data_IF_227336748614
#
_entry.id   IF_227336748614
#
_cell.length_a   1.000
_cell.length_b   1.000
_cell.length_c   1.000
_cell.angle_alpha   90.00
_cell.angle_beta   90.00
_cell.angle_gamma   90.00
#
_symmetry.space_group_name_H-M   'P 1'
#
loop_
_entity.id
_entity.type
_entity.pdbx_description
1 polymer ?
#
# COMPACT_ATOMS: atom_id res chain seq x y z
N UNK A 1 -2.83 0.54 17.95
CA UNK A 1 -4.38 -0.61 18.18
C UNK A 1 -3.88 -2.34 18.14
N UNK A 2 -3.96 -3.18 18.79
CA UNK A 2 -3.13 -4.25 18.84
C UNK A 2 -4.18 -5.56 18.64
N UNK A 3 -5.72 -5.08 18.12
CA UNK A 3 -6.53 -6.04 17.84
C UNK A 3 -7.42 -5.36 16.79
N UNK A 4 -8.84 -6.23 16.33
CA UNK A 4 -9.69 -5.47 15.23
C UNK A 4 -10.41 -5.47 16.21
N UNK A 5 -11.08 -5.97 16.87
CA UNK A 5 -11.85 -5.13 18.49
C UNK A 5 -11.84 -4.10 18.44
N UNK A 6 -10.36 -3.65 18.67
CA UNK A 6 -10.87 -2.08 19.46
C UNK A 6 -10.22 -1.16 17.65
N UNK A 7 -10.18 -1.86 16.91
CA UNK A 7 -9.98 -0.87 15.95
C UNK A 7 -11.58 -0.84 15.10
N UNK A 8 -12.07 -1.72 15.58
CA UNK A 8 -13.31 -1.66 14.82
C UNK A 8 -14.54 -0.72 15.80
N UNK A 9 -13.84 -0.86 16.74
CA UNK A 9 -14.59 0.35 18.39
C UNK A 9 -14.39 1.36 17.77
N UNK A 10 -13.05 2.13 17.48
CA UNK A 10 -12.93 3.57 17.16
C UNK A 10 -13.67 3.97 15.93
N UNK A 11 -13.96 2.91 14.97
CA UNK A 11 -14.74 3.47 13.58
C UNK A 11 -16.37 3.71 14.23
N UNK A 12 -16.84 3.51 15.00
CA UNK A 12 -18.04 3.58 15.16
C UNK A 12 -18.11 5.24 16.43
N UNK A 13 -17.01 5.66 16.63
CA UNK A 13 -16.92 7.02 17.53
C UNK A 13 -16.33 7.93 16.48
N UNK A 14 -17.18 8.82 15.89
CA UNK A 14 -16.90 9.72 14.60
C UNK A 14 -16.11 10.84 15.24
N UNK A 15 -16.21 11.03 16.55
CA UNK A 15 -15.39 12.41 17.13
C UNK A 15 -13.50 11.88 16.97
N UNK A 16 -13.35 10.50 17.02
CA UNK A 16 -12.39 9.92 17.19
C UNK A 16 -11.42 9.51 16.26
N UNK A 17 -12.06 8.70 14.58
CA UNK A 17 -11.70 8.61 13.98
C UNK A 17 -12.04 9.07 12.58
N UNK A 18 -13.08 10.13 12.70
CA UNK A 18 -13.25 10.65 11.43
C UNK A 18 -12.58 11.12 10.20
N UNK A 19 -11.14 12.09 10.81
CA UNK A 19 -10.64 13.26 10.38
C UNK A 19 -9.61 11.93 9.77
N UNK A 20 -9.44 10.65 10.39
CA UNK A 20 -7.99 9.80 10.38
C UNK A 20 -8.58 9.39 8.96
N UNK A 21 -9.72 9.02 9.53
CA UNK A 21 -10.41 8.42 7.88
C UNK A 21 -10.42 8.83 6.88
N UNK A 22 -10.99 9.83 7.14
CA UNK A 22 -11.59 10.95 5.91
C UNK A 22 -9.56 11.10 5.37
N UNK A 23 -8.87 11.26 5.84
CA UNK A 23 -7.45 11.64 5.35
C UNK A 23 -7.07 10.72 4.45
N UNK A 24 -7.52 9.19 4.89
CA UNK A 24 -6.78 8.05 4.31
C UNK A 24 -7.89 7.70 3.71
N UNK A 25 -8.84 8.13 2.84
CA UNK A 25 -9.89 8.08 1.79
C UNK A 25 -11.08 8.89 1.80
N UNK A 26 -11.25 10.08 1.58
CA UNK A 26 -12.31 11.02 1.38
C UNK A 26 -13.39 10.65 0.71
N UNK A 27 -13.32 9.62 -0.51
CA UNK A 27 -14.44 8.63 -1.18
C UNK A 27 -14.58 8.06 -0.82
N UNK A 28 -14.47 7.12 0.52
CA UNK A 28 -14.85 6.39 1.15
C UNK A 28 -15.92 7.19 1.83
N UNK A 29 -14.95 7.89 2.89
CA UNK A 29 -15.53 8.72 3.84
C UNK A 29 -17.42 10.00 3.01
N UNK A 30 -17.07 9.89 2.23
CA UNK A 30 -18.27 10.64 1.06
C UNK A 30 -19.44 9.83 1.15
N UNK A 31 -19.10 8.81 0.49
CA UNK A 31 -19.99 7.24 0.70
C UNK A 31 -21.08 7.42 2.18
N UNK A 32 -19.80 7.22 2.95
CA UNK A 32 -20.24 6.74 4.63
C UNK A 32 -21.58 7.74 4.74
N UNK A 33 -21.11 9.07 4.34
CA UNK A 33 -21.98 10.60 5.12
C UNK A 33 -23.28 10.23 4.52
N UNK A 34 -23.26 10.07 3.18
CA UNK A 34 -24.49 9.48 2.17
C UNK A 34 -24.91 8.45 2.63
N UNK A 35 -24.66 7.49 2.95
CA UNK A 35 -25.10 5.68 3.56
C UNK A 35 -26.03 6.44 5.04
N UNK A 36 -25.08 7.26 5.46
CA UNK A 36 -25.72 7.71 7.03
C UNK A 36 -26.94 8.03 7.30
N UNK A 37 -27.10 9.46 5.87
CA UNK A 37 -27.65 9.92 5.91
C UNK A 37 -29.41 8.97 5.46
N UNK A 38 -29.01 8.42 4.66
CA UNK A 38 -30.47 7.51 3.95
C UNK A 38 -30.83 6.55 5.01
N UNK A 39 -29.65 6.41 5.84
CA UNK A 39 -29.79 5.11 7.28
C UNK A 39 -30.84 6.18 8.16
N UNK A 40 -30.41 7.48 8.72
CA UNK A 40 -31.17 7.60 9.54
C UNK A 40 -32.79 8.93 8.85
N UNK A 41 -32.55 8.70 7.40
CA UNK A 41 -34.14 8.86 6.91
C UNK A 41 -34.80 8.03 6.78
N UNK A 42 -34.49 6.62 7.70
CA UNK A 42 -35.54 5.53 7.85
C UNK A 42 -35.30 5.23 6.26
N UNK A 43 -34.88 5.35 5.13
CA UNK A 43 -35.30 4.96 3.75
C UNK A 43 -34.06 3.85 3.18
N UNK A 44 -32.92 3.63 3.69
CA UNK A 44 -31.75 2.72 3.29
C UNK A 44 -32.15 1.66 2.55
N UNK A 45 -33.19 0.72 3.36
CA UNK A 45 -33.78 -0.37 2.81
C UNK A 45 -34.68 -0.48 2.15
N UNK A 46 -35.34 0.75 1.39
CA UNK A 46 -36.29 0.79 0.11
C UNK A 46 -35.37 0.82 -1.30
N UNK A 47 -36.20 1.57 -2.18
CA UNK A 47 -35.69 1.77 -3.01
C UNK A 47 -34.42 2.84 -3.21
N UNK A 48 -33.55 2.90 -3.27
CA UNK A 48 -32.36 3.70 -3.17
C UNK A 48 -31.36 3.86 -4.45
N UNK A 49 -32.02 3.25 -5.76
CA UNK A 49 -31.38 3.07 -6.77
C UNK A 49 -31.08 4.64 -7.32
N UNK A 50 -32.36 5.88 -6.96
CA UNK A 50 -32.12 6.96 -7.51
C UNK A 50 -30.57 7.53 -6.74
N UNK A 51 -30.22 7.55 -5.89
CA UNK A 51 -29.46 7.46 -5.30
C UNK A 51 -28.15 7.19 -5.77
N UNK A 52 -28.34 5.84 -5.67
CA UNK A 52 -27.00 5.26 -6.16
C UNK A 52 -26.73 5.55 -7.59
N UNK A 53 -27.41 5.73 -8.80
CA UNK A 53 -27.56 5.88 -9.96
C UNK A 53 -27.00 7.19 -10.60
N UNK A 54 -27.44 8.22 -9.84
CA UNK A 54 -26.51 9.51 -9.57
C UNK A 54 -25.29 10.04 -9.41
N UNK A 55 -24.90 8.99 -8.09
CA UNK A 55 -23.49 8.79 -7.40
C UNK A 55 -22.77 8.14 -8.66
N UNK A 56 -23.24 6.75 -9.50
CA UNK A 56 -22.87 6.22 -10.52
C UNK A 56 -22.38 6.99 -11.84
N UNK A 57 -23.25 7.96 -11.84
CA UNK A 57 -23.37 8.90 -13.37
C UNK A 57 -22.14 10.17 -13.00
N UNK A 58 -21.90 10.25 -11.72
CA UNK A 58 -20.96 10.79 -11.13
C UNK A 58 -19.69 10.63 -11.59
N UNK A 59 -19.94 9.25 -10.76
CA UNK A 59 -18.47 8.03 -11.38
C UNK A 59 -18.10 8.49 -12.55
N UNK A 60 -18.87 7.94 -13.50
CA UNK A 60 -18.68 7.95 -15.11
C UNK A 60 -18.08 9.16 -15.49
N UNK A 61 -19.21 10.32 -15.06
CA UNK A 61 -18.44 11.61 -15.71
C UNK A 61 -16.92 11.75 -15.29
N UNK A 62 -16.60 11.43 -13.79
CA UNK A 62 -14.72 11.60 -13.32
C UNK A 62 -14.27 10.79 -14.40
N UNK A 63 -14.42 9.64 -14.47
CA UNK A 63 -13.52 8.19 -15.54
C UNK A 63 -13.71 9.59 -17.04
N UNK A 64 -14.77 9.62 -17.88
CA UNK A 64 -14.67 10.96 -18.48
C UNK A 64 -13.15 12.72 -18.59
N UNK A 65 -13.94 13.15 -17.28
CA UNK A 65 -13.61 14.06 -16.97
C UNK A 65 -12.90 14.57 -15.72
N UNK A 66 -11.21 13.82 -15.71
CA UNK A 66 -11.03 13.49 -14.07
C UNK A 66 -10.54 14.85 -13.48
N UNK A 67 -10.41 15.92 -14.22
CA UNK A 67 -9.93 17.30 -13.89
C UNK A 67 -10.73 17.93 -13.59
N UNK A 68 -11.89 17.99 -14.32
CA UNK A 68 -12.89 19.17 -14.11
C UNK A 68 -14.37 18.86 -13.65
N UNK A 69 -14.60 17.47 -13.17
CA UNK A 69 -15.76 16.63 -12.91
C UNK A 69 -16.46 17.55 -11.46
N UNK A 70 -17.39 17.05 -11.43
CA UNK A 70 -18.55 17.55 -10.13
C UNK A 70 -17.92 16.98 -8.88
N UNK A 71 -17.29 15.51 -9.31
CA UNK A 71 -16.88 14.81 -7.92
C UNK A 71 -15.40 15.10 -7.35
N UNK A 72 -14.76 15.91 -8.63
CA UNK A 72 -13.37 16.89 -8.31
C UNK A 72 -13.36 18.06 -7.29
N UNK A 73 -14.66 18.33 -8.23
CA UNK A 73 -15.24 19.38 -6.99
C UNK A 73 -15.64 19.00 -5.88
N UNK A 74 -16.41 18.20 -5.31
CA UNK A 74 -16.52 17.91 -4.16
C UNK A 74 -15.56 17.08 -3.19
N UNK A 75 -14.87 16.39 -3.76
CA UNK A 75 -13.83 15.80 -3.32
C UNK A 75 -12.30 15.96 -3.99
N UNK A 76 -11.85 17.16 -3.68
CA UNK A 76 -10.18 17.27 -4.40
C UNK A 76 -9.34 16.82 -4.57
N UNK A 77 -9.30 15.43 -3.56
CA UNK A 77 -8.19 14.75 -3.60
C UNK A 77 -8.49 13.34 -3.81
N UNK A 78 -9.74 13.22 -4.86
CA UNK A 78 -10.46 11.95 -5.51
C UNK A 78 -9.24 10.76 -5.97
N UNK A 79 -8.47 11.40 -6.69
CA UNK A 79 -7.52 11.24 -7.67
C UNK A 79 -8.47 10.73 -8.99
N UNK A 80 -8.09 9.99 -9.35
CA UNK A 80 -8.17 8.68 -11.08
C UNK A 80 -9.06 8.09 -11.34
N UNK A 81 -9.86 7.72 -11.87
CA UNK A 81 -11.10 6.24 -12.23
C UNK A 81 -10.47 6.28 -13.81
N UNK A 82 -9.67 5.40 -13.99
CA UNK A 82 -9.36 4.53 -15.21
C UNK A 82 -10.41 3.72 -15.85
N UNK A 83 -11.55 3.43 -15.56
CA UNK A 83 -12.98 2.53 -15.73
C UNK A 83 -13.72 3.36 -14.90
N UNK A 84 -15.09 2.78 -15.65
CA UNK A 84 -16.03 3.07 -15.08
C UNK A 84 -16.72 2.11 -13.40
N UNK A 85 -16.91 2.50 -12.66
CA UNK A 85 -17.16 1.72 -11.70
C UNK A 85 -18.81 1.83 -11.36
N UNK A 86 -19.11 0.12 -11.65
CA UNK A 86 -20.49 0.54 -10.98
C UNK A 86 -21.06 -0.27 -9.74
N UNK A 87 -21.17 1.60 -9.12
CA UNK A 87 -21.42 1.63 -7.79
C UNK A 87 -22.34 0.75 -7.35
N UNK A 88 -23.32 1.09 -8.09
CA UNK A 88 -24.96 0.87 -7.53
C UNK A 88 -25.11 -0.34 -7.63
N UNK A 89 -24.12 -1.44 -8.72
CA UNK A 89 -24.21 -2.87 -8.89
C UNK A 89 -23.60 -3.51 -7.71
N UNK A 90 -22.50 -3.00 -6.93
CA UNK A 90 -21.55 -3.56 -5.92
C UNK A 90 -22.22 -3.16 -4.96
N UNK A 91 -22.98 -2.57 -5.11
CA UNK A 91 -23.99 -2.13 -3.26
C UNK A 91 -25.09 -2.83 -2.87
N UNK A 92 -25.89 -3.65 -4.60
CA UNK A 92 -26.45 -4.30 -4.22
C UNK A 92 -26.33 -5.57 -4.10
N UNK A 93 -24.86 -6.31 -4.59
CA UNK A 93 -24.25 -7.62 -4.81
C UNK A 93 -23.77 -7.79 -3.06
N UNK A 94 -23.05 -6.32 -2.88
CA UNK A 94 -22.23 -6.83 -1.14
C UNK A 94 -23.90 -6.83 -0.28
N UNK A 95 -24.99 -5.72 -0.20
CA UNK A 95 -25.92 -5.75 0.15
C UNK A 95 -26.93 -6.86 0.08
N UNK A 96 -27.06 -8.08 -0.86
CA UNK A 96 -27.83 -9.32 -1.16
C UNK A 96 -27.19 -9.95 -0.40
N UNK A 97 -25.65 -10.28 -0.16
CA UNK A 97 -25.00 -11.38 0.36
C UNK A 97 -24.92 -10.48 2.13
N UNK A 98 -24.85 -9.10 2.15
CA UNK A 98 -24.31 -9.42 4.06
C UNK A 98 -25.58 -8.42 4.53
N UNK A 99 -26.63 -8.11 3.73
CA UNK A 99 -27.97 -7.15 4.17
C UNK A 99 -27.48 -6.16 5.83
N UNK A 100 -27.11 -4.83 4.95
CA UNK A 100 -26.28 -4.30 6.17
C UNK A 100 -27.40 -3.03 6.23
N UNK A 101 -28.19 -3.12 5.00
CA UNK A 101 -29.73 -2.53 5.28
C UNK A 101 -30.78 -2.69 6.26
N UNK A 102 -30.70 -3.90 6.52
CA UNK A 102 -31.62 -4.63 7.67
C UNK A 102 -31.02 -4.21 8.69
N UNK A 103 -30.06 -3.49 9.50
CA UNK A 103 -29.66 -3.01 10.20
C UNK A 103 -30.76 -1.93 10.95
N UNK A 104 -31.19 -1.78 12.46
CA UNK A 104 -31.82 -0.85 12.69
C UNK A 104 -31.33 0.41 13.69
N UNK A 105 -29.79 -0.34 14.08
CA UNK A 105 -29.22 0.39 14.75
C UNK A 105 -27.68 0.80 14.50
N UNK A 106 -27.09 0.01 13.55
CA UNK A 106 -25.50 0.22 12.80
C UNK A 106 -25.84 0.51 11.17
N UNK A 107 -25.33 1.82 11.21
CA UNK A 107 -25.39 2.28 9.53
C UNK A 107 -23.94 1.82 9.07
N UNK A 108 -24.01 1.56 7.89
CA UNK A 108 -22.84 1.49 7.03
C UNK A 108 -22.07 1.90 7.39
N UNK A 109 -21.01 0.84 7.51
CA UNK A 109 -19.58 1.29 8.00
C UNK A 109 -18.57 1.77 6.73
N UNK A 110 -17.43 2.35 7.48
CA UNK A 110 -16.16 2.77 6.89
C UNK A 110 -15.58 1.43 5.92
N UNK A 111 -15.65 0.47 6.68
CA UNK A 111 -14.67 -0.65 6.08
C UNK A 111 -15.65 -1.60 5.47
N UNK A 112 -17.05 -1.14 5.45
CA UNK A 112 -18.13 -1.96 4.85
C UNK A 112 -18.19 -1.19 3.20
N UNK A 113 -17.86 0.40 3.33
CA UNK A 113 -18.09 1.21 1.89
C UNK A 113 -16.75 0.67 1.41
N UNK A 114 -15.67 0.38 1.80
CA UNK A 114 -14.20 0.03 1.50
C UNK A 114 -14.77 -1.12 0.79
N UNK A 115 -15.22 -2.37 0.92
CA UNK A 115 -15.60 -3.55 0.47
C UNK A 115 -16.63 -3.43 -0.84
N UNK A 116 -17.36 -2.42 -0.76
CA UNK A 116 -18.16 -2.02 -1.79
C UNK A 116 -17.52 -1.23 -2.93
N UNK A 117 -16.65 -0.26 -2.56
CA UNK A 117 -15.53 0.30 -3.69
C UNK A 117 -15.22 -0.86 -4.22
N UNK A 118 -14.32 -1.72 -3.64
CA UNK A 118 -13.27 -2.94 -4.12
C UNK A 118 -13.98 -3.99 -4.91
N UNK A 119 -15.85 -3.68 -4.30
CA UNK A 119 -16.21 -5.18 -5.77
C UNK A 119 -16.45 -3.77 -7.01
N UNK A 120 -16.32 -2.88 -6.67
CA UNK A 120 -16.78 -1.78 -7.61
C UNK A 120 -15.89 -1.81 -8.75
N UNK A 121 -14.53 -1.70 -7.68
CA UNK A 121 -13.45 -1.91 -8.86
C UNK A 121 -13.13 -2.54 -9.87
N UNK A 122 -13.89 -4.41 -8.67
CA UNK A 122 -13.41 -5.61 -9.09
C UNK A 122 -14.39 -6.08 -10.36
N UNK A 123 -15.69 -5.35 -10.72
CA UNK A 123 -16.81 -5.16 -11.28
C UNK A 123 -16.55 -4.68 -12.50
N UNK A 124 -15.89 -3.39 -12.78
CA UNK A 124 -15.68 -2.77 -13.39
C UNK A 124 -14.44 -3.28 -14.32
N UNK A 125 -13.55 -4.55 -14.03
CA UNK A 125 -12.58 -5.05 -15.13
C UNK A 125 -13.11 -6.09 -15.87
N UNK A 126 -13.91 -5.68 -17.12
CA UNK A 126 -14.97 -6.32 -17.92
C UNK A 126 -13.57 -6.70 -19.00
N UNK A 127 -12.59 -5.90 -19.36
CA UNK A 127 -11.64 -6.27 -20.17
C UNK A 127 -10.82 -7.59 -19.59
N UNK A 128 -10.72 -7.80 -18.56
CA UNK A 128 -9.90 -8.37 -17.73
C UNK A 128 -7.93 -7.49 -17.20
N UNK A 129 -7.23 -8.20 -16.69
CA UNK A 129 -6.28 -7.70 -15.66
C UNK A 129 -4.61 -8.20 -16.61
N UNK A 130 -3.49 -7.37 -17.21
CA UNK A 130 -2.95 -7.49 -17.13
C UNK A 130 -1.50 -7.59 -16.48
N UNK A 131 -1.52 -6.70 -14.93
CA UNK A 131 -0.69 -7.12 -14.32
C UNK A 131 -1.77 -6.69 -13.18
N UNK A 132 -1.20 -7.65 -11.77
CA UNK A 132 -2.00 -7.63 -10.74
C UNK A 132 -0.08 -7.13 -9.63
N UNK A 133 -0.59 -6.20 -8.75
CA UNK A 133 0.70 -5.67 -7.83
C UNK A 133 0.15 -5.73 -7.02
N UNK A 134 0.99 -6.25 -6.00
CA UNK A 134 0.81 -6.40 -4.08
C UNK A 134 1.90 -5.76 -3.64
N UNK A 135 1.71 -4.57 -2.31
CA UNK A 135 2.58 -4.35 -1.37
C UNK A 135 2.80 -5.97 -0.63
N UNK A 136 4.12 -5.89 -0.48
CA UNK A 136 4.15 -6.73 0.34
C UNK A 136 4.12 -6.80 1.41
N UNK A 137 4.45 -5.28 2.07
CA UNK A 137 4.81 -5.34 3.29
C UNK A 137 3.36 -5.10 4.07
N UNK A 138 2.34 -4.79 3.40
CA UNK A 138 1.02 -4.92 3.90
C UNK A 138 -0.09 -6.11 3.78
N UNK A 139 0.27 -6.98 2.55
CA UNK A 139 -0.55 -7.70 2.38
C UNK A 139 -0.25 -9.25 2.35
N UNK A 140 1.47 -9.20 2.35
CA UNK A 140 1.97 -10.57 2.46
C UNK A 140 2.71 -10.90 3.37
N UNK A 141 3.14 -10.13 4.05
CA UNK A 141 4.26 -10.84 5.36
C UNK A 141 3.42 -10.04 7.07
N UNK A 142 2.74 -11.67 7.46
CA UNK A 142 1.60 -10.71 8.18
C UNK A 142 2.88 -11.12 9.39
N UNK A 143 2.95 -9.59 9.92
CA UNK A 143 3.48 -9.23 11.28
C UNK A 143 5.05 -8.96 10.92
N UNK A 144 5.07 -8.46 9.70
CA UNK A 144 6.73 -8.18 9.13
C UNK A 144 7.36 -9.72 9.21
N UNK A 145 7.09 -11.16 8.86
CA UNK A 145 7.80 -12.06 8.75
C UNK A 145 7.93 -12.45 7.38
N UNK A 146 8.22 -14.02 7.43
CA UNK A 146 8.19 -14.00 5.90
C UNK A 146 6.64 -14.74 5.78
N UNK A 147 6.45 -14.64 4.24
CA UNK A 147 5.32 -14.88 3.17
C UNK A 147 5.29 -16.47 4.02
N UNK A 148 3.39 -17.08 4.59
CA UNK A 148 3.44 -17.95 5.11
C UNK A 148 2.05 -18.41 4.94
N UNK A 149 1.61 -18.73 3.73
CA UNK A 149 0.04 -18.76 3.18
C UNK A 149 0.16 -19.46 2.17
N UNK A 150 -0.32 -20.75 2.67
CA UNK A 150 -0.49 -21.71 1.50
C UNK A 150 -1.56 -21.73 0.23
N UNK A 151 -2.56 -20.90 0.36
CA UNK A 151 -4.17 -20.91 0.28
C UNK A 151 -3.84 -19.40 -0.62
N UNK A 152 -2.91 -17.98 0.02
CA UNK A 152 -2.71 -17.26 -1.01
C UNK A 152 -1.57 -17.52 -1.91
N UNK A 153 -0.76 -18.44 -1.90
CA UNK A 153 0.06 -18.61 -2.26
C UNK A 153 -0.81 -19.65 -3.78
N UNK A 154 -1.64 -20.36 -3.75
CA UNK A 154 -2.73 -20.89 -4.57
C UNK A 154 -3.22 -20.14 -5.96
N UNK A 155 -3.69 -19.05 -5.05
CA UNK A 155 -4.42 -18.01 -5.93
C UNK A 155 -3.26 -17.44 -6.51
N UNK A 156 -2.08 -16.74 -5.86
CA UNK A 156 -1.14 -15.91 -6.65
C UNK A 156 -0.65 -16.71 -8.16
N UNK A 157 -0.27 -17.56 -7.67
CA UNK A 157 -0.07 -19.27 -8.70
C UNK A 157 -1.16 -19.41 -9.45
N UNK A 158 -2.32 -19.61 -9.65
CA UNK A 158 -3.37 -19.30 -10.80
C UNK A 158 -3.45 -17.52 -10.95
N UNK A 159 -3.69 -16.77 -10.52
CA UNK A 159 -3.12 -15.85 -11.31
C UNK A 159 -2.37 -15.18 -12.60
N UNK A 160 -0.87 -15.73 -11.82
CA UNK A 160 -0.06 -15.64 -12.65
C UNK A 160 0.37 -16.41 -14.27
N UNK A 161 -0.55 -17.16 -14.03
CA UNK A 161 -0.93 -17.95 -15.64
C UNK A 161 -1.96 -17.08 -16.52
N UNK A 162 -2.33 -16.13 -15.91
CA UNK A 162 -3.05 -15.30 -16.85
C UNK A 162 -2.80 -13.99 -16.94
N UNK A 163 -1.77 -13.43 -15.74
CA UNK A 163 -1.52 -11.82 -15.90
C UNK A 163 0.31 -12.25 -15.33
N UNK A 164 0.77 -10.70 -15.44
CA UNK A 164 1.95 -10.86 -15.24
C UNK A 164 1.66 -10.12 -13.45
N UNK A 165 2.41 -10.87 -12.51
CA UNK A 165 2.50 -10.41 -10.97
C UNK A 165 3.61 -9.96 -10.78
N UNK A 166 3.41 -8.47 -9.90
CA UNK A 166 4.46 -8.11 -9.59
C UNK A 166 4.40 -7.59 -7.71
N UNK A 167 5.64 -8.05 -7.25
CA UNK A 167 5.59 -7.45 -5.43
C UNK A 167 6.36 -6.46 -5.08
N UNK A 168 6.01 -5.28 -4.56
CA UNK A 168 6.50 -4.15 -4.50
C UNK A 168 7.08 -4.18 -2.62
N UNK A 169 7.80 -3.81 -2.23
CA UNK A 169 8.44 -4.00 -0.81
C UNK A 169 9.15 -2.51 -0.40
N UNK A 170 9.18 -2.23 0.63
CA UNK A 170 10.25 -1.05 0.91
C UNK A 170 11.52 -1.62 1.36
N UNK A 171 11.62 -3.03 1.51
CA UNK A 171 12.81 -4.10 2.58
C UNK A 171 13.97 -3.27 1.17
N UNK A 172 14.83 -2.97 1.71
CA UNK A 172 16.35 -2.73 0.94
C UNK A 172 17.18 -3.82 1.28
N UNK A 173 17.63 -4.68 0.51
CA UNK A 173 18.79 -5.38 0.71
C UNK A 173 20.16 -5.59 -0.57
N UNK A 174 19.86 -4.10 -1.38
CA UNK A 174 20.80 -4.11 -2.52
C UNK A 174 20.39 -4.52 -3.71
N UNK A 175 21.31 -5.46 -4.18
CA UNK A 175 21.23 -6.33 -5.16
C UNK A 175 21.09 -7.88 -4.69
N UNK A 176 21.18 -8.11 -2.99
CA UNK A 176 21.45 -9.42 -2.80
C UNK A 176 19.75 -10.29 -2.99
N UNK A 177 19.94 -11.13 -3.93
CA UNK A 177 18.30 -11.79 -4.45
C UNK A 177 17.95 -12.59 -3.31
N UNK A 178 18.92 -13.40 -2.55
CA UNK A 178 18.76 -14.38 -1.30
C UNK A 178 17.71 -13.78 -0.53
N UNK A 179 18.28 -12.51 -0.05
CA UNK A 179 17.25 -11.90 0.77
C UNK A 179 16.36 -11.47 0.57
N UNK A 180 15.69 -11.26 -0.68
CA UNK A 180 14.37 -11.28 -1.08
C UNK A 180 13.89 -12.40 -1.16
N UNK A 181 14.07 -13.87 -1.89
CA UNK A 181 13.68 -14.91 -1.76
C UNK A 181 13.25 -15.68 -0.57
N UNK A 182 14.06 -15.76 0.11
CA UNK A 182 13.62 -15.59 1.84
C UNK A 182 12.77 -15.50 2.39
N UNK A 183 12.63 -13.57 2.16
CA UNK A 183 10.96 -13.51 2.40
C UNK A 183 9.51 -13.77 1.97
N UNK A 184 10.04 -14.42 0.69
CA UNK A 184 8.80 -14.81 -0.09
C UNK A 184 9.21 -16.81 -0.93
N UNK A 185 10.08 -17.51 0.14
CA UNK A 185 10.81 -18.43 -0.22
C UNK A 185 9.36 -19.70 0.14
N UNK A 186 8.26 -19.30 0.62
CA UNK A 186 6.79 -20.33 0.75
C UNK A 186 6.62 -19.96 -0.35
N UNK A 187 6.20 -19.08 -1.09
CA UNK A 187 5.50 -18.42 -2.12
C UNK A 187 6.20 -18.85 -3.99
N UNK A 188 7.50 -18.70 -3.71
CA UNK A 188 8.20 -19.46 -4.80
C UNK A 188 8.75 -20.85 -4.88
N UNK A 189 8.38 -21.59 -3.74
CA UNK A 189 8.43 -23.31 -3.67
C UNK A 189 6.79 -23.82 -3.80
N UNK A 190 6.38 -22.72 -3.74
CA UNK A 190 4.82 -22.84 -4.61
C UNK A 190 5.03 -22.40 -6.09
N UNK A 191 5.71 -22.04 -6.60
CA UNK A 191 5.74 -21.85 -7.93
C UNK A 191 6.58 -23.04 -8.59
N UNK A 192 7.40 -23.55 -7.66
CA UNK A 192 8.42 -24.53 -8.65
C UNK A 192 7.20 -25.86 -8.97
N UNK A 193 6.65 -26.30 -8.37
CA UNK A 193 5.23 -26.90 -8.63
C UNK A 193 4.46 -26.92 -9.47
N UNK A 194 4.05 -25.10 -9.76
CA UNK A 194 3.08 -24.48 -10.66
C UNK A 194 3.06 -23.86 -11.87
N UNK A 195 4.09 -23.83 -11.56
CA UNK A 195 4.51 -22.16 -12.57
C UNK A 195 5.89 -22.57 -13.30
N UNK A 196 6.59 -23.63 -12.80
CA UNK A 196 7.40 -23.84 -14.08
C UNK A 196 7.15 -24.22 -15.63
N UNK A 197 6.48 -25.41 -15.32
CA UNK A 197 6.24 -26.29 -16.53
C UNK A 197 5.31 -25.46 -18.11
N UNK A 198 4.55 -24.38 -17.61
CA UNK A 198 3.96 -23.73 -18.08
C UNK A 198 4.66 -22.22 -18.71
N UNK A 199 5.40 -21.75 -18.24
CA UNK A 199 6.46 -20.77 -18.02
C UNK A 199 6.12 -19.66 -17.48
N UNK A 200 4.36 -19.64 -16.76
CA UNK A 200 4.07 -18.49 -16.44
C UNK A 200 5.22 -17.96 -14.89
N UNK A 201 6.23 -18.47 -14.53
CA UNK A 201 7.43 -17.60 -13.65
C UNK A 201 7.91 -16.65 -14.48
N UNK A 202 8.18 -16.50 -15.61
CA UNK A 202 8.49 -15.41 -16.38
C UNK A 202 7.94 -14.00 -16.49
N UNK A 203 6.84 -14.28 -15.66
CA UNK A 203 5.66 -12.87 -15.20
C UNK A 203 5.65 -12.15 -14.19
N UNK A 204 6.67 -13.30 -13.58
CA UNK A 204 6.71 -12.36 -11.64
C UNK A 204 7.66 -11.69 -11.76
N UNK A 205 7.68 -10.45 -10.98
CA UNK A 205 8.66 -9.39 -10.91
C UNK A 205 8.67 -9.23 -8.83
N UNK A 206 9.44 -8.36 -8.49
CA UNK A 206 10.12 -8.24 -7.63
C UNK A 206 10.76 -6.78 -7.72
N UNK A 207 10.22 -5.62 -6.43
CA UNK A 207 10.84 -4.32 -6.81
C UNK A 207 10.66 -4.44 -5.25
N UNK A 208 12.14 -4.56 -5.04
CA UNK A 208 12.92 -3.64 -3.79
C UNK A 208 13.57 -2.79 -3.73
N UNK A 209 13.38 -2.44 -1.74
CA UNK A 209 14.12 -0.65 -1.75
C UNK A 209 12.67 0.12 -2.67
N UNK A 210 11.27 0.14 -2.77
CA UNK A 210 9.97 1.00 -3.18
C UNK A 210 10.77 0.57 -4.18
N UNK A 211 11.61 1.58 -5.32
CA UNK A 211 11.59 1.59 -6.82
C UNK A 211 13.08 1.21 -7.02
N UNK A 212 14.09 0.60 -6.36
CA UNK A 212 15.63 0.41 -6.40
C UNK A 212 15.99 -0.76 -6.93
N UNK A 213 15.42 -1.90 -7.10
CA UNK A 213 16.11 -3.12 -7.43
C UNK A 213 14.84 -4.08 -7.89
N UNK A 214 15.10 -4.75 -9.05
CA UNK A 214 14.43 -5.10 -9.99
C UNK A 214 14.74 -6.65 -10.15
N UNK A 215 13.91 -7.66 -9.46
CA UNK A 215 14.40 -9.14 -9.56
C UNK A 215 12.59 -9.88 -10.26
N UNK A 216 13.51 -10.88 -10.66
CA UNK A 216 12.86 -12.00 -12.04
C UNK A 216 12.36 -12.88 -11.55
N UNK A 217 11.98 -14.17 -11.75
CA UNK A 217 12.07 -15.65 -10.96
C UNK A 217 13.00 -16.22 -12.56
N UNK A 218 13.44 -17.47 -11.96
CA UNK A 218 13.80 -18.07 -13.00
C UNK A 218 13.40 -19.81 -12.97
N UNK A 219 13.85 -20.68 -13.68
CA UNK A 219 12.92 -21.94 -13.66
C UNK A 219 13.38 -22.93 -12.64
N UNK A 220 14.06 -22.48 -11.90
CA UNK A 220 14.32 -23.20 -10.46
C UNK A 220 13.52 -22.39 -9.53
N UNK A 221 12.65 -21.49 -10.18
CA UNK A 221 12.11 -20.51 -8.94
C UNK A 221 12.68 -19.78 -8.02
N UNK A 222 13.83 -19.49 -8.53
CA UNK A 222 15.08 -18.54 -7.63
C UNK A 222 14.78 -17.29 -8.11
N UNK A 223 14.81 -16.71 -7.45
CA UNK A 223 14.89 -14.84 -7.59
C UNK A 223 16.48 -14.40 -8.33
N UNK A 224 16.59 -13.56 -9.30
CA UNK A 224 17.56 -13.26 -10.11
C UNK A 224 17.36 -11.51 -10.08
N UNK A 225 18.61 -11.11 -9.74
CA UNK A 225 18.44 -9.20 -10.30
C UNK A 225 18.48 -9.36 -11.53
N UNK A 226 17.78 -8.33 -12.07
CA UNK A 226 17.52 -7.63 -13.37
C UNK A 226 18.45 -6.42 -13.41
N UNK A 227 19.39 -6.48 -14.43
CA UNK A 227 20.18 -5.51 -14.18
C UNK A 227 20.20 -4.20 -14.91
N UNK A 228 20.18 -3.30 -14.07
CA UNK A 228 19.67 -1.85 -14.35
C UNK A 228 19.46 -0.95 -15.64
N UNK A 229 20.68 -1.07 -16.57
CA UNK A 229 20.76 -0.95 -17.97
C UNK A 229 19.81 -1.18 -18.69
N UNK A 230 18.70 -2.29 -18.39
CA UNK A 230 17.50 -3.10 -18.71
C UNK A 230 16.40 -2.14 -18.52
N UNK A 231 16.31 -1.38 -17.29
CA UNK A 231 15.02 -0.89 -16.60
C UNK A 231 15.05 0.49 -16.28
N UNK A 232 16.33 1.03 -15.45
CA UNK A 232 16.69 2.44 -15.20
C UNK A 232 16.11 3.98 -16.17
N UNK A 233 16.01 3.70 -17.08
CA UNK A 233 15.07 4.50 -17.99
C UNK A 233 13.86 4.89 -18.08
N UNK A 234 12.96 4.01 -17.12
CA UNK A 234 12.18 4.00 -16.85
C UNK A 234 11.41 4.94 -15.46
N UNK A 235 12.46 4.83 -14.46
CA UNK A 235 12.66 5.39 -13.50
C UNK A 235 13.31 7.21 -13.53
N UNK A 236 12.79 7.55 -13.01
CA UNK A 236 13.10 9.14 -12.52
C UNK A 236 14.45 9.49 -12.00
N UNK A 237 15.51 9.67 -13.09
CA UNK A 237 17.71 9.87 -12.47
C UNK A 237 17.20 10.53 -10.93
N UNK A 238 17.76 10.73 -10.30
CA UNK A 238 18.25 11.18 -8.94
C UNK A 238 20.09 11.01 -9.19
N UNK A 239 20.44 12.30 -8.76
CA UNK A 239 22.32 11.93 -8.63
C UNK A 239 22.54 11.37 -7.57
N UNK A 240 23.92 10.94 -7.61
CA UNK A 240 24.74 10.41 -5.92
C UNK A 240 24.29 10.75 -4.94
N UNK A 241 25.19 12.57 -5.74
CA UNK A 241 25.04 13.10 -4.50
C UNK A 241 23.77 13.67 -3.67
N UNK A 242 22.69 13.84 -4.15
CA UNK A 242 21.26 13.84 -3.70
C UNK A 242 20.91 13.08 -3.07
N UNK A 243 21.27 11.74 -3.57
CA UNK A 243 20.70 10.58 -2.34
C UNK A 243 21.80 10.36 -1.42
N UNK A 244 23.37 10.88 -1.63
CA UNK A 244 23.57 10.67 -0.40
C UNK A 244 23.51 12.03 1.08
N UNK A 245 22.96 13.18 0.06
CA UNK A 245 22.14 13.87 0.74
C UNK A 245 21.32 14.16 1.70
N UNK A 246 20.36 13.40 1.08
CA UNK A 246 19.35 13.18 2.24
C UNK A 246 19.29 11.88 2.86
N UNK A 247 20.70 11.33 2.53
CA UNK A 247 20.91 9.92 3.97
C UNK A 247 21.30 10.80 4.87
N UNK A 248 22.65 11.64 4.44
CA UNK A 248 23.31 12.55 5.61
C UNK A 248 22.05 13.47 6.39
N UNK A 249 21.58 13.88 5.75
CA UNK A 249 19.98 14.88 6.61
C UNK A 249 19.92 13.84 7.60
N UNK A 250 19.15 13.09 7.23
CA UNK A 250 18.72 11.86 7.99
C UNK A 250 19.14 11.51 9.12
N UNK A 251 20.66 11.16 8.85
CA UNK A 251 21.68 10.67 9.56
C UNK A 251 21.92 11.59 10.71
N UNK A 252 22.35 13.07 11.09
CA UNK A 252 21.83 14.10 11.46
C UNK A 252 20.97 14.22 12.32
N UNK A 253 19.73 13.88 11.91
CA UNK A 253 18.44 14.48 12.52
C UNK A 253 18.20 12.83 13.17
N UNK A 254 18.63 11.65 12.91
CA UNK A 254 17.93 10.59 13.75
C UNK A 254 19.19 10.61 14.82
N UNK A 255 20.95 10.93 14.45
CA UNK A 255 21.54 10.76 16.21
C UNK A 255 21.24 11.95 17.19
N UNK A 256 20.44 13.20 16.12
CA UNK A 256 19.94 13.90 16.94
C UNK A 256 18.69 13.26 18.26
N UNK A 257 17.52 12.77 17.29
CA UNK A 257 16.92 12.08 17.97
C UNK A 257 17.34 11.18 18.96
N UNK A 258 17.90 10.59 18.71
CA UNK A 258 18.66 9.12 19.65
C UNK A 258 18.89 9.96 20.64
N UNK A 259 20.04 11.27 20.88
CA UNK A 259 19.98 12.17 22.08
C UNK A 259 19.36 12.49 22.91
N UNK A 260 18.51 13.52 21.95
CA UNK A 260 17.17 14.06 22.51
C UNK A 260 15.99 13.31 23.42
N UNK A 261 16.12 12.14 22.93
CA UNK A 261 14.80 11.14 23.40
C UNK A 261 15.77 9.79 24.79
N UNK A 262 16.64 10.17 24.80
CA UNK A 262 17.87 9.06 24.94
C UNK A 262 17.86 7.17 24.58
N UNK A 263 17.33 7.33 23.34
CA UNK A 263 17.06 6.23 22.47
C UNK A 263 18.16 4.89 22.94
N UNK A 264 17.97 3.81 23.36
CA UNK A 264 18.80 2.66 22.81
C UNK A 264 18.28 1.92 21.33
N UNK A 265 18.75 2.52 20.89
CA UNK A 265 18.44 2.25 19.14
C UNK A 265 19.97 2.90 18.51
N UNK A 266 20.17 2.16 17.24
CA UNK A 266 21.38 2.31 16.21
C UNK A 266 20.92 3.16 14.86
N UNK A 267 21.66 3.83 14.08
CA UNK A 267 21.02 4.22 13.11
C UNK A 267 22.06 2.46 11.94
N UNK A 268 21.19 2.67 11.14
CA UNK A 268 21.75 1.84 10.27
C UNK A 268 21.40 1.85 8.65
N UNK A 269 22.32 2.52 8.06
CA UNK A 269 22.33 3.34 6.48
C UNK A 269 22.81 2.17 5.80
N UNK A 270 22.38 2.22 4.21
CA UNK A 270 22.52 1.31 3.35
C UNK A 270 22.75 2.35 2.04
N UNK A 271 23.10 1.65 1.01
CA UNK A 271 23.28 2.61 -0.32
C UNK A 271 22.23 3.82 -0.68
N UNK A 272 20.68 3.27 -0.29
CA UNK A 272 19.77 4.02 -0.91
C UNK A 272 19.06 4.41 0.10
N UNK A 273 19.55 4.08 1.13
CA UNK A 273 18.21 4.26 2.54
C UNK A 273 18.74 4.05 4.15
N UNK A 274 18.16 4.40 4.71
CA UNK A 274 18.90 4.67 6.29
C UNK A 274 17.93 4.47 7.00
N UNK A 275 18.19 4.02 8.21
CA UNK A 275 16.88 2.97 9.51
C UNK A 275 17.17 4.12 10.53
N UNK A 276 16.15 3.88 11.77
CA UNK A 276 16.42 3.85 13.21
C UNK A 276 16.06 2.59 13.67
N UNK A 277 16.83 1.66 13.95
CA UNK A 277 16.86 0.54 14.52
C UNK A 277 16.55 -0.08 15.78
N UNK A 278 16.12 -0.39 16.82
CA UNK A 278 15.85 -0.62 18.46
C UNK A 278 17.11 -1.82 18.52
N UNK A 279 17.86 -1.28 19.70
CA UNK A 279 18.96 -2.27 19.83
C UNK A 279 18.35 -3.61 20.21
N UNK A 280 18.30 -4.72 20.60
CA UNK A 280 18.35 -5.55 21.54
C UNK A 280 18.83 -5.91 23.09
N UNK A 281 17.80 -5.60 23.57
CA UNK A 281 17.99 -5.78 24.74
C UNK A 281 17.03 -7.16 25.97
N UNK A 282 17.86 -7.67 27.01
CA UNK A 282 17.71 -8.38 27.74
C UNK A 282 16.38 -9.01 28.42
N UNK A 283 15.56 -9.64 28.43
CA UNK A 283 14.55 -10.01 28.72
C UNK A 283 14.26 -9.98 29.99
N UNK A 284 13.52 -9.62 30.94
CA UNK A 284 13.39 -9.56 32.20
C UNK A 284 13.13 -11.54 32.66
N UNK A 285 12.16 -11.75 32.48
CA UNK A 285 11.44 -12.91 32.65
C UNK A 285 12.57 -14.34 32.23
N UNK A 286 13.26 -14.33 31.11
CA UNK A 286 13.33 -15.32 30.90
C UNK A 286 15.30 -15.43 30.52
N UNK A 287 16.00 -16.29 31.19
CA UNK A 287 17.46 -15.99 30.94
C UNK A 287 17.26 -16.20 29.23
N UNK A 288 18.45 -15.60 28.43
CA UNK A 288 18.47 -15.88 27.27
C UNK A 288 17.29 -15.93 25.97
N UNK A 289 16.51 -15.06 26.69
CA UNK A 289 15.90 -14.29 25.80
C UNK A 289 16.15 -12.96 25.20
N UNK A 290 16.20 -12.70 24.33
CA UNK A 290 16.95 -11.21 24.02
C UNK A 290 15.56 -10.58 23.16
N UNK A 291 15.01 -9.29 23.56
CA UNK A 291 13.38 -9.04 22.94
C UNK A 291 14.45 -7.42 22.29
N UNK A 292 13.38 -6.76 21.19
CA UNK A 292 13.72 -5.50 20.81
C UNK A 292 13.57 -4.35 21.77
N UNK A 293 14.46 -3.31 22.17
CA UNK A 293 13.99 -1.71 22.66
C UNK A 293 12.58 -1.25 22.22
N UNK A 294 11.68 -0.52 22.48
CA UNK A 294 10.31 -0.13 22.13
C UNK A 294 10.90 1.31 22.30
N UNK A 295 10.89 1.67 21.07
CA UNK A 295 10.98 3.35 20.59
C UNK A 295 9.27 3.36 20.39
N UNK A 296 9.12 4.65 21.36
CA UNK A 296 7.55 5.20 21.95
C UNK A 296 7.51 5.80 19.90
N UNK A 297 5.99 5.22 19.88
CA UNK A 297 5.46 5.38 18.30
C UNK A 297 5.48 7.11 17.97
N UNK A 298 5.37 7.84 19.53
CA UNK A 298 4.95 9.34 18.74
C UNK A 298 6.84 9.61 18.77
N UNK A 299 7.55 9.61 19.20
CA UNK A 299 8.57 9.82 19.06
C UNK A 299 9.29 8.96 17.48
N UNK A 300 9.00 8.14 16.96
CA UNK A 300 8.94 8.04 15.50
C UNK A 300 8.22 8.97 14.73
N UNK A 301 7.69 9.22 14.82
CA UNK A 301 6.45 9.75 14.40
C UNK A 301 7.36 11.29 13.85
N UNK A 302 7.20 12.27 15.51
CA UNK A 302 8.74 13.53 15.69
C UNK A 302 9.82 12.90 14.41
N UNK A 303 10.55 11.82 14.60
CA UNK A 303 11.58 11.85 13.55
C UNK A 303 11.33 11.68 12.51
N UNK A 304 10.28 11.14 11.72
CA UNK A 304 9.73 11.53 10.28
C UNK A 304 9.36 12.76 10.09
N UNK A 305 8.94 13.32 10.56
CA UNK A 305 8.68 15.01 10.50
C UNK A 305 9.82 15.77 10.76
N UNK A 306 10.71 15.69 11.54
CA UNK A 306 11.79 16.82 11.54
C UNK A 306 12.52 16.07 10.16
N UNK A 307 12.94 14.70 10.07
CA UNK A 307 13.66 14.81 8.54
C UNK A 307 13.08 15.26 7.05
N UNK A 308 11.56 15.29 7.41
CA UNK A 308 10.32 15.70 6.05
C UNK A 308 10.89 17.02 6.30
N UNK A 309 10.70 17.80 7.42
CA UNK A 309 11.07 19.50 7.11
C UNK A 309 12.84 19.93 6.96
N UNK A 310 13.44 18.97 7.45
CA UNK A 310 14.94 19.25 6.89
C UNK A 310 15.59 19.07 5.71
N UNK A 311 14.61 17.92 4.94
CA UNK A 311 14.64 17.89 3.57
C UNK A 311 14.21 18.66 2.88
N UNK A 312 12.82 18.89 3.36
CA UNK A 312 12.34 20.70 2.71
C UNK A 312 12.81 21.84 2.69
N UNK A 313 13.79 22.00 3.84
CA UNK A 313 14.17 23.49 4.59
C UNK A 313 15.81 23.25 3.41
N UNK A 314 16.51 22.11 2.90
CA UNK A 314 17.54 21.92 1.80
C UNK A 314 17.17 21.89 0.21
N UNK A 315 15.92 22.23 0.28
CA UNK A 315 15.42 22.20 -0.97
C UNK A 315 14.99 21.03 -1.87
N UNK A 316 15.97 19.85 -1.52
CA UNK A 316 15.58 18.48 -2.16
C UNK A 316 14.31 18.28 -2.98
N UNK A 317 13.83 17.87 -4.12
CA UNK A 317 12.99 17.62 -4.90
C UNK A 317 12.37 16.29 -5.12
N UNK A 318 13.52 15.34 -4.86
CA UNK A 318 13.81 13.88 -5.04
C UNK A 318 12.90 12.80 -4.90
N UNK A 319 12.54 11.97 -5.12
CA UNK A 319 11.53 11.21 -4.57
C UNK A 319 11.69 10.38 -3.16
N UNK A 320 11.79 10.72 -2.46
CA UNK A 320 11.95 9.92 -1.17
C UNK A 320 10.91 9.20 -0.14
N UNK A 321 10.84 8.69 0.44
CA UNK A 321 9.72 8.02 1.50
C UNK A 321 10.20 8.18 3.39
N UNK A 322 9.97 8.77 3.70
CA UNK A 322 10.20 8.57 5.54
C UNK A 322 9.06 8.01 5.82
N UNK A 323 9.24 6.77 6.60
CA UNK A 323 7.84 6.34 7.10
C UNK A 323 8.53 5.54 8.50
N UNK A 324 7.22 5.79 9.44
CA UNK A 324 7.18 5.19 10.78
C UNK A 324 7.14 3.52 10.48
N UNK A 325 7.66 2.76 10.72
CA UNK A 325 7.46 1.35 10.68
C UNK A 325 6.49 0.32 11.44
N UNK A 326 6.12 1.40 12.77
CA UNK A 326 5.55 1.05 14.11
C UNK A 326 6.64 0.68 15.17
N UNK A 327 7.77 -0.08 14.85
CA UNK A 327 8.40 -0.10 15.71
C UNK A 327 10.26 0.13 15.66
N UNK A 328 10.34 0.84 14.48
CA UNK A 328 11.53 1.19 13.36
C UNK A 328 11.01 2.24 12.61
N UNK A 329 12.57 2.88 12.36
CA UNK A 329 11.72 4.24 11.12
C UNK A 329 13.18 3.76 10.21
N UNK A 330 12.25 4.43 8.57
CA UNK A 330 13.10 4.12 7.53
C UNK A 330 13.12 5.44 6.76
N UNK A 331 14.47 5.81 5.76
CA UNK A 331 13.82 7.26 4.77
C UNK A 331 14.41 6.34 3.32
N UNK A 332 14.22 5.76 2.69
CA UNK A 332 14.55 5.32 1.72
C UNK A 332 14.40 6.08 0.44
N UNK A 333 15.47 6.03 -0.38
CA UNK A 333 15.43 7.09 -1.65
C UNK A 333 14.67 6.54 -3.09
N UNK A 334 13.69 6.59 -2.84
CA UNK A 334 12.24 5.88 -3.78
C UNK A 334 11.09 6.35 -3.13
N UNK A 335 10.26 5.63 -3.98
CA UNK A 335 8.55 5.34 -3.84
C UNK A 335 8.04 4.18 -4.16
N UNK A 336 7.09 3.94 -3.55
CA UNK A 336 6.05 2.47 -4.24
C UNK A 336 5.39 2.92 -5.42
N UNK A 337 5.03 3.78 -5.43
CA UNK A 337 4.04 4.54 -6.95
C UNK A 337 5.32 4.62 -8.15
N UNK A 338 6.16 5.18 -7.74
CA UNK A 338 7.42 5.20 -8.93
C UNK A 338 7.66 3.92 -9.18
N UNK A 339 7.80 3.06 -8.60
CA UNK A 339 7.98 1.53 -8.31
C UNK A 339 6.87 0.76 -9.49
N UNK A 340 5.97 1.05 -9.45
CA UNK A 340 4.61 0.67 -9.87
C UNK A 340 4.46 0.94 -11.38
N UNK A 341 4.87 2.48 -11.72
CA UNK A 341 5.17 3.06 -12.70
C UNK A 341 6.48 2.62 -13.73
N UNK A 342 7.52 2.08 -12.92
CA UNK A 342 8.44 1.63 -13.76
C UNK A 342 7.86 0.38 -14.44
N UNK A 343 7.20 -0.38 -13.36
CA UNK A 343 6.84 -2.09 -13.85
C UNK A 343 5.66 -1.95 -14.79
N UNK A 344 4.38 -0.88 -14.86
CA UNK A 344 3.95 -0.28 -15.78
C UNK A 344 4.58 -0.07 -17.27
N UNK A 345 5.89 1.14 -17.47
CA UNK A 345 6.03 1.61 -18.81
C UNK A 345 7.33 0.23 -19.06
N UNK A 346 7.76 -0.97 -18.30
CA UNK A 346 8.49 -1.76 -18.63
C UNK A 346 7.77 -3.02 -19.08
N UNK A 347 6.54 -3.83 -18.67
CA UNK A 347 6.11 -4.47 -19.31
C UNK A 347 4.96 -3.80 -20.40
N UNK A 348 4.80 -2.59 -20.62
CA UNK A 348 4.15 -1.66 -21.78
C UNK A 348 2.45 -1.84 -21.41
N UNK A 349 2.16 -2.05 -20.45
CA UNK A 349 0.66 -2.58 -20.01
C UNK A 349 -0.10 -0.93 -19.61
N UNK A 350 -1.08 -0.28 -19.44
CA UNK A 350 -2.03 0.68 -19.13
C UNK A 350 -2.25 0.37 -18.46
N UNK A 351 -2.98 1.24 -17.67
CA UNK A 351 -2.95 1.81 -15.90
C UNK A 351 -4.61 1.06 -15.83
N UNK A 352 -5.40 1.09 -17.27
CA UNK A 352 -6.55 0.46 -16.70
C UNK A 352 -7.01 -1.24 -16.82
N UNK A 353 -5.54 -1.90 -17.33
CA UNK A 353 -5.20 -3.20 -17.31
C UNK A 353 -4.02 -3.79 -16.03
N UNK A 354 -4.24 -2.79 -15.02
CA UNK A 354 -3.57 -2.93 -13.62
C UNK A 354 -4.61 -2.79 -12.57
N UNK A 355 -4.23 -3.52 -11.41
CA UNK A 355 -4.49 -3.76 -9.91
C UNK A 355 -3.10 -3.96 -9.17
N UNK A 356 -3.57 -2.69 -8.33
CA UNK A 356 -2.90 -2.62 -7.06
C UNK A 356 -3.41 -3.42 -5.46
N UNK A 357 -2.93 -4.46 -4.85
CA UNK A 357 -3.41 -4.75 -3.56
C UNK A 357 -2.32 -4.32 -2.34
N UNK A 358 -2.92 -3.21 -1.59
CA UNK A 358 -2.25 -2.63 -0.14
C UNK A 358 -3.18 -2.17 0.59
N UNK A 359 -2.60 -2.02 1.69
CA UNK A 359 -3.57 -1.48 2.93
C UNK A 359 -3.53 -0.08 3.52
N UNK A 360 -4.66 0.94 2.98
CA UNK A 360 -4.16 2.01 3.44
C UNK A 360 -4.52 2.34 4.98
N UNK A 361 -4.72 1.57 5.22
CA UNK A 361 -4.55 1.83 7.28
C UNK A 361 -3.11 1.83 7.87
N UNK A 362 -2.65 0.60 7.48
CA UNK A 362 -0.89 0.80 8.06
C UNK A 362 0.11 1.76 7.39
N UNK A 363 -0.08 2.75 6.56
CA UNK A 363 0.58 3.49 5.73
C UNK A 363 0.05 4.97 6.91
N UNK A 364 0.68 5.52 7.64
CA UNK A 364 0.94 7.18 8.33
C UNK A 364 2.06 7.90 7.47
N UNK A 365 2.13 8.30 6.19
CA UNK A 365 2.38 9.08 5.19
C UNK A 365 3.44 8.46 4.19
N UNK A 366 3.09 6.98 4.04
CA UNK A 366 4.23 6.86 2.37
C UNK A 366 3.48 7.67 1.45
N UNK A 367 4.52 8.57 1.20
CA UNK A 367 3.97 9.83 0.05
C UNK A 367 3.56 9.28 -1.44
N UNK A 368 2.76 8.93 -1.57
CA UNK A 368 2.00 9.05 -3.05
C UNK A 368 0.87 7.93 -2.64
N UNK A 369 -0.74 8.64 -2.66
CA UNK A 369 -1.35 8.12 -3.53
C UNK A 369 -1.40 6.77 -4.51
N UNK A 370 -1.44 5.62 -4.26
CA UNK A 370 -1.10 4.98 -5.57
C UNK A 370 -2.57 4.90 -6.63
N UNK A 371 -3.61 5.47 -6.63
CA UNK A 371 -4.45 5.62 -6.75
C UNK A 371 -4.31 6.74 -7.77
N UNK A 372 -3.34 7.54 -7.69
CA UNK A 372 -3.03 8.68 -9.31
C UNK A 372 -2.54 7.71 -10.42
N UNK A 373 -2.18 6.72 -9.61
CA UNK A 373 -0.80 5.49 -10.74
C UNK A 373 -1.80 4.37 -11.35
N UNK A 374 -2.37 3.73 -10.83
CA UNK A 374 -3.51 2.83 -10.84
C UNK A 374 -4.76 2.59 -9.52
N UNK A 375 -5.69 1.16 -9.85
CA UNK A 375 -6.33 1.13 -9.13
C UNK A 375 -5.49 0.49 -8.34
N UNK A 376 -6.24 0.84 -6.89
CA UNK A 376 -6.01 0.21 -5.68
C UNK A 376 -7.27 -0.30 -5.35
N UNK A 377 -7.14 -1.65 -4.77
CA UNK A 377 -7.48 -2.15 -3.70
C UNK A 377 -7.40 -2.28 -2.24
N UNK A 378 -7.42 -1.41 -1.42
CA UNK A 378 -7.25 -1.09 -0.40
C UNK A 378 -8.00 -1.73 0.72
#
# INVERSE_FOLDING_TARGET
MNSDMKKNIVQWNSRYSYNQLKNKDSLIMFLVEIFRSLFVSNCIDKNIDNVLLSIEEMFIDHYYNPQHSRLKYLIDDVGIFFTKLPITKAFHTYNKKYRITKRLYAPPTFNEVRHILNLAQILSLEEGLDLLTFDADETLYPDGHDFNDEVLASYISCLLKKMNIAIVTAASYNNDAEKYQKRLENLLKYFSKHNIKDGSYKNFYVMGGESNYLFKCNEEATLYSVPENEWRHYKKFVDYDTVQEILNISEKCLEKVIKDFGLCAQIQRKEKSIGLVPNKIPSLNIKNEQKNYMIKYEVLEEAVIRIKKEIIKNKITAPYCAFNGGQDLWVDVGNKAEGLLILQKLLKIQKKKCCHIGDQFLHSGNDFPTRLDLYMCP
#
